data_IF_404629254318
#
_entry.id   IF_404629254318
#
_cell.length_a   1.000
_cell.length_b   1.000
_cell.length_c   1.000
_cell.angle_alpha   90.00
_cell.angle_beta   90.00
_cell.angle_gamma   90.00
#
_symmetry.space_group_name_H-M   'P 1'
#
loop_
_entity.id
_entity.type
_entity.pdbx_description
1 polymer ?
#
# COMPACT_ATOMS: atom_id res chain seq x y z
N UNK A 1 -34.95 9.45 3.65
CA UNK A 1 -34.16 9.73 2.55
C UNK A 1 -32.70 9.26 3.61
N UNK A 2 -32.09 9.44 4.82
CA UNK A 2 -31.00 8.97 5.43
C UNK A 2 -31.12 7.48 5.22
N UNK A 3 -32.09 7.37 5.69
CA UNK A 3 -31.97 5.41 6.32
C UNK A 3 -31.92 4.93 4.85
N UNK A 4 -32.34 5.23 3.84
CA UNK A 4 -32.54 5.03 2.30
C UNK A 4 -31.21 4.77 2.01
N UNK A 5 -30.45 5.68 1.90
CA UNK A 5 -29.00 6.08 2.20
C UNK A 5 -28.16 5.16 2.30
N UNK A 6 -28.17 4.82 3.55
CA UNK A 6 -27.42 3.85 4.09
C UNK A 6 -27.70 2.46 3.69
N UNK A 7 -29.14 2.07 3.65
CA UNK A 7 -29.56 0.91 3.34
C UNK A 7 -28.76 0.49 1.46
N UNK A 8 -28.98 1.46 0.85
CA UNK A 8 -28.55 1.82 -0.56
C UNK A 8 -26.66 1.32 -0.86
N UNK A 9 -26.05 1.82 0.56
CA UNK A 9 -24.83 1.77 0.17
C UNK A 9 -24.44 0.40 0.63
N UNK A 10 -25.25 0.03 1.51
CA UNK A 10 -25.16 -1.42 2.31
C UNK A 10 -25.48 -2.21 1.36
N UNK A 11 -26.20 -2.26 0.36
CA UNK A 11 -26.94 -3.44 -0.61
C UNK A 11 -26.44 -2.97 -1.81
N UNK A 12 -25.68 -1.66 -2.38
CA UNK A 12 -25.00 -1.72 -3.75
C UNK A 12 -23.83 -3.24 -3.49
N UNK A 13 -24.39 -3.56 -4.85
CA UNK A 13 -23.98 -4.45 -5.24
C UNK A 13 -22.81 -3.68 -6.59
N UNK A 14 -21.31 -3.95 -6.08
CA UNK A 14 -20.41 -3.84 -6.88
C UNK A 14 -19.90 -4.02 -8.33
N UNK A 15 -19.55 -3.09 -9.38
CA UNK A 15 -19.60 -3.45 -10.62
C UNK A 15 -18.20 -3.93 -10.77
N UNK A 16 -18.24 -5.34 -11.70
CA UNK A 16 -17.13 -6.17 -11.43
C UNK A 16 -16.30 -5.79 -12.61
N UNK A 17 -16.29 -4.44 -13.12
CA UNK A 17 -15.36 -3.76 -14.26
C UNK A 17 -14.83 -2.60 -13.88
N UNK A 18 -14.77 -2.58 -12.60
CA UNK A 18 -14.01 -1.24 -11.81
C UNK A 18 -12.57 -1.05 -11.87
N UNK A 19 -12.13 0.04 -12.57
CA UNK A 19 -10.67 0.30 -13.11
C UNK A 19 -10.63 1.63 -12.01
N UNK A 20 -9.86 0.69 -10.40
CA UNK A 20 -9.42 1.98 -9.81
C UNK A 20 -10.47 2.81 -9.19
N UNK A 21 -9.94 4.07 -8.47
CA UNK A 21 -11.16 4.78 -8.23
C UNK A 21 -11.53 4.77 -7.15
N UNK A 22 -12.41 6.28 -6.83
CA UNK A 22 -13.41 6.79 -5.83
C UNK A 22 -14.64 5.56 -5.92
N UNK A 23 -15.31 5.33 -4.62
CA UNK A 23 -16.39 4.34 -4.83
C UNK A 23 -17.47 5.46 -5.07
N UNK A 24 -18.55 4.86 -5.63
CA UNK A 24 -19.67 5.86 -5.52
C UNK A 24 -20.40 6.10 -3.86
N UNK A 25 -20.56 4.97 -3.03
CA UNK A 25 -20.37 5.57 -1.26
C UNK A 25 -19.53 6.21 -1.17
N UNK A 26 -18.76 7.09 -1.59
CA UNK A 26 -17.30 7.41 -0.93
C UNK A 26 -17.92 9.45 -1.57
N UNK A 27 -18.10 9.50 -2.67
CA UNK A 27 -18.88 10.34 -3.15
C UNK A 27 -20.00 10.96 -3.05
N UNK A 28 -21.45 10.23 -2.85
CA UNK A 28 -22.47 10.36 -2.10
C UNK A 28 -22.21 11.13 -0.64
N UNK A 29 -21.13 10.27 0.15
CA UNK A 29 -21.13 10.89 1.09
C UNK A 29 -20.54 12.32 1.53
N UNK A 30 -20.25 12.47 0.61
CA UNK A 30 -18.94 13.75 0.85
C UNK A 30 -20.12 15.00 0.30
N UNK A 31 -20.80 14.50 -0.80
CA UNK A 31 -22.20 15.51 -1.23
C UNK A 31 -23.01 15.71 -0.24
N UNK A 32 -23.61 14.39 0.34
CA UNK A 32 -24.49 14.57 1.58
C UNK A 32 -23.91 15.69 3.04
N UNK A 33 -22.70 15.24 3.04
CA UNK A 33 -22.26 16.06 4.19
C UNK A 33 -22.13 17.18 3.70
N UNK A 34 -21.54 17.78 2.72
CA UNK A 34 -21.52 18.97 1.94
C UNK A 34 -22.83 19.77 2.38
N UNK A 35 -23.19 19.24 1.82
CA UNK A 35 -24.67 20.00 1.62
C UNK A 35 -25.34 20.31 2.68
N UNK A 36 -25.75 18.98 3.67
CA UNK A 36 -26.08 19.24 5.11
C UNK A 36 -25.31 20.13 6.20
N UNK A 37 -23.51 19.95 5.95
CA UNK A 37 -23.13 20.97 6.16
C UNK A 37 -22.74 22.55 6.14
N UNK A 38 -23.57 22.89 4.68
CA UNK A 38 -24.12 23.94 4.38
C UNK A 38 -25.19 24.74 4.74
N UNK A 39 -26.48 23.64 4.69
CA UNK A 39 -28.08 24.00 5.01
C UNK A 39 -28.19 23.98 6.85
N UNK A 40 -27.48 23.27 7.15
CA UNK A 40 -28.06 22.95 8.89
C UNK A 40 -26.83 23.37 9.72
N UNK A 41 -25.45 24.17 9.24
CA UNK A 41 -24.57 24.51 9.98
C UNK A 41 -24.96 25.22 11.64
N UNK A 42 -25.87 25.91 11.59
CA UNK A 42 -26.10 26.81 12.80
C UNK A 42 -27.58 26.59 13.34
N UNK A 43 -27.68 25.00 12.58
CA UNK A 43 -29.31 25.10 13.42
C UNK A 43 -29.79 24.23 14.89
N UNK A 44 -30.60 24.56 15.41
CA UNK A 44 -30.72 23.89 16.72
C UNK A 44 -30.85 22.81 17.63
N UNK A 45 -30.52 21.57 16.30
CA UNK A 45 -30.61 20.48 16.02
C UNK A 45 -29.26 19.89 15.75
N UNK A 46 -28.31 20.43 15.81
CA UNK A 46 -26.98 19.87 15.59
C UNK A 46 -26.22 18.66 15.84
N UNK A 47 -26.84 17.97 17.24
CA UNK A 47 -26.42 17.23 17.83
C UNK A 47 -27.48 15.89 16.76
N UNK A 48 -28.34 15.95 16.18
CA UNK A 48 -29.29 14.43 15.19
C UNK A 48 -28.30 14.93 13.71
N UNK A 49 -27.63 16.03 13.48
CA UNK A 49 -26.52 16.19 12.40
C UNK A 49 -25.53 15.25 12.43
N UNK A 50 -24.94 15.37 13.62
CA UNK A 50 -23.44 15.32 14.30
C UNK A 50 -23.78 13.57 14.05
N UNK A 51 -25.13 12.73 14.89
CA UNK A 51 -25.29 11.18 14.81
C UNK A 51 -25.57 11.12 13.52
N UNK A 52 -26.21 11.45 12.74
CA UNK A 52 -26.20 11.30 11.21
C UNK A 52 -25.33 10.89 10.40
N UNK A 53 -24.24 12.22 10.20
CA UNK A 53 -22.83 11.75 9.68
C UNK A 53 -21.94 11.07 10.51
N UNK A 54 -21.68 10.58 11.64
CA UNK A 54 -21.38 9.41 11.95
C UNK A 54 -21.99 7.86 11.69
N UNK A 55 -23.11 8.13 11.66
CA UNK A 55 -24.17 6.68 10.85
C UNK A 55 -23.48 6.39 9.30
N UNK A 56 -23.34 7.73 8.75
CA UNK A 56 -23.18 7.50 7.07
C UNK A 56 -21.65 7.16 6.89
N UNK A 57 -20.74 7.84 7.95
CA UNK A 57 -19.37 7.86 7.35
C UNK A 57 -18.92 6.04 8.20
N UNK A 58 -19.72 5.62 8.79
CA UNK A 58 -19.85 4.13 9.60
C UNK A 58 -19.95 3.06 8.44
N UNK A 59 -21.28 3.60 7.83
CA UNK A 59 -21.81 3.07 6.49
C UNK A 59 -20.38 2.86 5.29
N UNK A 60 -19.84 4.01 5.18
CA UNK A 60 -19.52 4.01 3.77
C UNK A 60 -17.75 3.36 4.54
N UNK A 61 -17.59 3.75 5.71
CA UNK A 61 -16.20 2.57 5.79
C UNK A 61 -16.59 1.56 5.98
N UNK A 62 -17.72 0.57 6.28
CA UNK A 62 -18.39 -0.58 5.88
C UNK A 62 -18.48 -0.93 4.57
N UNK A 63 -18.35 -0.38 3.40
CA UNK A 63 -18.97 -0.36 2.12
C UNK A 63 -17.19 -0.87 2.15
N UNK A 64 -16.19 0.65 2.19
CA UNK A 64 -14.99 0.08 1.51
C UNK A 64 -14.53 -1.29 1.89
N UNK A 65 -14.62 -1.33 3.40
CA UNK A 65 -13.72 -2.81 4.07
C UNK A 65 -14.34 -4.19 3.46
N UNK A 66 -16.01 -3.88 2.52
CA UNK A 66 -16.32 -5.07 2.58
C UNK A 66 -15.80 -5.75 1.31
N UNK A 67 -14.40 -4.66 0.45
CA UNK A 67 -14.22 -5.12 -0.76
C UNK A 67 -12.75 -6.39 -0.49
N UNK A 68 -12.52 -6.32 0.75
CA UNK A 68 -11.83 -7.40 1.22
C UNK A 68 -11.92 -8.77 0.98
N UNK A 69 -13.40 -8.52 0.80
CA UNK A 69 -14.15 -10.19 0.16
C UNK A 69 -14.82 -10.06 -1.08
N UNK A 70 -14.82 -9.53 -1.67
CA UNK A 70 -14.82 -8.92 -3.09
C UNK A 70 -14.21 -9.62 -4.23
N UNK A 71 -13.64 -10.57 -5.16
CA UNK A 71 -13.12 -11.32 -6.50
C UNK A 71 -13.10 -10.29 -7.28
N UNK A 72 -12.60 -9.11 -7.00
CA UNK A 72 -11.87 -8.17 -7.82
C UNK A 72 -11.22 -8.19 -8.83
N UNK A 73 -11.14 -8.05 -9.76
CA UNK A 73 -9.88 -8.20 -11.16
C UNK A 73 -8.80 -6.50 -10.94
N UNK A 74 -9.43 -5.80 -9.63
CA UNK A 74 -8.38 -4.85 -9.80
C UNK A 74 -7.33 -5.34 -8.22
N UNK A 75 -6.96 -4.74 -8.04
CA UNK A 75 -6.13 -5.10 -6.35
C UNK A 75 -7.13 -4.41 -5.47
N UNK A 76 -7.30 -5.26 -4.41
CA UNK A 76 -7.90 -4.03 -3.34
C UNK A 76 -7.43 -3.69 -2.50
N UNK A 77 -6.14 -3.37 -2.23
CA UNK A 77 -5.21 -2.92 -0.98
C UNK A 77 -5.51 -1.23 -1.85
N UNK A 78 -4.93 -1.37 -3.11
CA UNK A 78 -5.12 0.34 -4.29
C UNK A 78 -6.17 0.90 -4.12
N UNK A 79 -7.40 -0.02 -4.07
CA UNK A 79 -8.67 0.61 -4.07
C UNK A 79 -9.07 1.20 -2.83
N UNK A 80 -8.53 0.70 -1.54
CA UNK A 80 -8.86 1.12 -0.32
C UNK A 80 -7.95 2.15 -0.04
N UNK A 81 -6.80 1.84 -0.01
CA UNK A 81 -5.79 3.20 -0.02
C UNK A 81 -6.22 4.72 -0.70
N UNK A 82 -7.12 4.27 -1.91
CA UNK A 82 -7.56 5.31 -2.36
C UNK A 82 -8.29 6.25 -2.02
N UNK A 83 -9.47 5.01 -1.37
CA UNK A 83 -10.91 5.69 -1.26
C UNK A 83 -10.54 6.24 0.47
N UNK A 84 -10.02 5.77 1.46
CA UNK A 84 -9.68 6.07 2.46
C UNK A 84 -8.71 7.30 2.24
N UNK A 85 -7.71 7.71 1.59
CA UNK A 85 -7.22 8.88 1.24
C UNK A 85 -8.37 10.09 1.12
N UNK A 86 -9.21 9.39 -0.02
CA UNK A 86 -9.85 10.92 -0.38
C UNK A 86 -11.05 11.24 0.43
N UNK A 87 -11.49 10.56 1.76
CA UNK A 87 -12.26 10.33 2.65
C UNK A 87 -11.26 10.81 3.50
N UNK A 88 -10.06 10.78 3.80
CA UNK A 88 -9.04 11.70 4.51
C UNK A 88 -9.40 12.72 4.15
N UNK A 89 -8.42 13.10 3.16
CA UNK A 89 -8.34 14.70 2.48
C UNK A 89 -10.14 15.47 2.94
N UNK A 90 -11.13 14.63 2.54
CA UNK A 90 -12.35 15.21 2.33
C UNK A 90 -12.76 15.82 3.72
N UNK A 91 -12.17 14.96 5.00
CA UNK A 91 -12.62 15.46 6.33
C UNK A 91 -11.78 16.30 6.93
N UNK A 92 -10.59 16.45 6.12
CA UNK A 92 -9.41 17.54 6.55
C UNK A 92 -10.01 18.84 6.04
N UNK A 93 -10.54 18.92 4.85
CA UNK A 93 -11.16 20.03 4.41
C UNK A 93 -12.12 20.74 5.26
N UNK A 94 -13.48 19.82 5.51
CA UNK A 94 -14.75 20.11 6.52
C UNK A 94 -14.45 20.81 7.86
N UNK A 95 -13.18 20.21 8.30
CA UNK A 95 -13.46 20.55 9.70
C UNK A 95 -14.48 20.03 10.14
N UNK A 96 -15.29 19.11 9.93
CA UNK A 96 -16.32 18.85 11.27
C UNK A 96 -16.12 17.59 12.24
N UNK A 97 -16.26 18.65 13.41
CA UNK A 97 -15.71 18.00 15.15
C UNK A 97 -16.01 16.76 15.41
N UNK A 98 -17.74 16.10 14.70
CA UNK A 98 -17.81 14.89 15.56
C UNK A 98 -17.37 13.68 14.27
N UNK A 99 -16.75 14.27 12.92
CA UNK A 99 -15.83 13.07 12.33
C UNK A 99 -14.36 13.30 12.53
N UNK A 100 -14.37 13.85 13.62
CA UNK A 100 -12.25 14.05 14.03
C UNK A 100 -11.89 12.63 14.29
N UNK A 101 -12.76 11.64 14.80
CA UNK A 101 -12.24 10.40 15.33
C UNK A 101 -12.03 9.41 13.57
N UNK A 102 -13.28 9.64 12.50
CA UNK A 102 -13.08 9.12 11.17
C UNK A 102 -12.06 9.82 10.57
N UNK A 103 -11.73 10.83 10.78
CA UNK A 103 -10.75 11.48 10.20
C UNK A 103 -9.30 11.02 10.43
N UNK A 104 -9.08 10.32 11.57
CA UNK A 104 -8.19 9.61 12.20
C UNK A 104 -7.84 7.91 11.55
N UNK A 105 -8.95 7.25 11.93
CA UNK A 105 -9.34 6.37 11.48
C UNK A 105 -9.64 5.61 9.41
N UNK A 106 -9.79 7.08 8.96
CA UNK A 106 -9.37 7.22 7.23
C UNK A 106 -8.17 7.17 7.24
N UNK A 107 -7.21 8.08 7.91
CA UNK A 107 -5.76 8.23 7.49
C UNK A 107 -5.17 6.73 7.66
N UNK A 108 -5.57 6.44 9.16
CA UNK A 108 -4.80 5.09 9.49
C UNK A 108 -4.72 4.06 8.45
N UNK A 109 -6.24 3.71 7.95
CA UNK A 109 -6.35 2.84 7.16
C UNK A 109 -5.85 3.14 5.61
N UNK A 110 -5.90 4.11 5.26
CA UNK A 110 -4.78 5.12 3.70
C UNK A 110 -3.26 4.18 4.31
N UNK A 111 -2.92 4.24 5.54
CA UNK A 111 -1.39 3.67 5.88
C UNK A 111 -1.42 2.27 5.63
N UNK A 112 -2.64 1.88 6.36
CA UNK A 112 -2.22 0.46 6.31
C UNK A 112 -2.56 -0.08 4.74
N UNK A 113 -3.16 0.49 4.34
CA UNK A 113 -3.05 -0.08 2.58
C UNK A 113 -2.38 0.02 1.68
N UNK A 114 -1.96 1.15 1.90
CA UNK A 114 -0.48 1.82 0.75
C UNK A 114 0.79 1.24 1.63
N UNK A 115 0.92 0.19 3.02
CA UNK A 115 2.16 -0.35 3.47
C UNK A 115 1.54 -1.88 2.67
N UNK A 116 0.88 -2.43 2.79
CA UNK A 116 0.05 -3.96 1.80
C UNK A 116 0.35 -3.89 0.26
N UNK A 117 -0.09 -3.04 -0.38
CA UNK A 117 0.09 -2.60 -1.18
C UNK A 117 1.51 -2.72 -1.81
N UNK A 118 2.23 -1.67 -1.32
CA UNK A 118 3.77 -1.71 -1.72
C UNK A 118 4.68 -2.76 -1.23
N UNK A 119 4.36 -3.61 -0.26
CA UNK A 119 5.14 -4.79 -0.23
C UNK A 119 4.65 -5.88 -0.94
N UNK A 120 3.46 -5.97 -0.97
CA UNK A 120 2.92 -7.06 -2.14
C UNK A 120 3.26 -6.94 -3.18
N UNK A 121 3.58 -6.14 -3.92
CA UNK A 121 3.75 -5.35 -5.13
C UNK A 121 5.22 -5.26 -5.22
N UNK A 122 5.89 -4.90 -4.13
CA UNK A 122 7.41 -4.73 -4.38
C UNK A 122 8.25 -5.99 -4.31
N UNK A 123 7.56 -7.15 -3.34
CA UNK A 123 7.80 -8.52 -3.29
C UNK A 123 7.83 -9.30 -4.67
N UNK A 124 7.44 -8.97 -5.66
CA UNK A 124 7.38 -9.47 -6.87
C UNK A 124 8.36 -9.35 -8.06
N UNK A 125 8.86 -8.05 -7.97
CA UNK A 125 10.22 -8.03 -8.62
C UNK A 125 11.52 -8.95 -8.17
N UNK A 126 11.66 -9.12 -6.64
CA UNK A 126 12.87 -9.54 -5.84
C UNK A 126 12.29 -11.23 -5.64
N UNK A 127 11.47 -11.68 -5.53
CA UNK A 127 10.39 -12.64 -4.88
C UNK A 127 11.87 -14.02 -4.43
N UNK A 128 12.61 -14.15 -5.50
CA UNK A 128 13.45 -15.65 -4.83
C UNK A 128 14.74 -14.77 -3.95
N UNK A 129 14.90 -13.93 -4.01
CA UNK A 129 15.66 -13.10 -3.50
C UNK A 129 14.92 -12.76 -1.53
N UNK A 130 13.76 -12.44 -1.60
CA UNK A 130 12.82 -12.72 -0.21
C UNK A 130 12.71 -13.79 -0.02
N UNK A 131 12.69 -14.41 -0.41
CA UNK A 131 12.11 -16.22 -0.10
C UNK A 131 13.74 -16.68 0.27
N UNK A 132 14.54 -16.71 -0.30
CA UNK A 132 16.07 -16.51 0.22
C UNK A 132 16.37 -16.14 1.95
N UNK A 133 16.47 -15.01 1.83
CA UNK A 133 16.45 -14.36 2.78
C UNK A 133 15.37 -14.22 4.23
N UNK A 134 14.01 -14.90 3.93
CA UNK A 134 13.26 -15.51 4.83
C UNK A 134 13.53 -16.78 5.12
N UNK A 135 13.54 -17.54 4.66
CA UNK A 135 14.28 -18.77 5.06
C UNK A 135 15.95 -19.11 5.71
N UNK A 136 16.64 -17.68 5.70
CA UNK A 136 17.99 -17.41 6.60
C UNK A 136 17.56 -17.19 7.80
N UNK A 137 16.43 -15.91 7.89
CA UNK A 137 15.62 -15.38 8.79
C UNK A 137 15.65 -16.61 9.91
N UNK A 138 14.51 -17.13 9.19
CA UNK A 138 13.58 -18.58 9.60
C UNK A 138 14.47 -19.58 10.07
N UNK A 139 15.83 -19.86 10.04
CA UNK A 139 16.90 -20.45 10.34
C UNK A 139 17.96 -20.08 11.86
N UNK A 140 17.77 -18.46 11.39
CA UNK A 140 18.55 -17.87 12.63
C UNK A 140 17.33 -17.55 14.17
N UNK A 141 16.07 -17.80 13.72
CA UNK A 141 15.50 -17.53 14.62
C UNK A 141 14.85 -19.11 15.15
N UNK A 142 15.45 -20.30 14.90
CA UNK A 142 15.37 -21.50 15.40
C UNK A 142 16.36 -21.75 15.79
N UNK A 143 17.49 -20.68 16.52
CA UNK A 143 18.40 -20.98 17.05
C UNK A 143 19.87 -21.64 16.32
N UNK A 144 19.94 -21.39 14.71
CA UNK A 144 21.27 -21.70 14.13
C UNK A 144 21.96 -20.40 14.20
N UNK A 145 23.13 -20.49 14.49
CA UNK A 145 24.11 -19.00 15.13
C UNK A 145 24.17 -18.30 13.13
N UNK A 146 24.43 -17.36 12.91
CA UNK A 146 24.68 -16.55 12.01
C UNK A 146 25.77 -16.83 11.28
N UNK A 147 26.99 -17.37 11.82
CA UNK A 147 28.16 -18.27 11.67
C UNK A 147 28.13 -19.40 10.87
N UNK A 148 26.94 -20.24 10.98
CA UNK A 148 26.67 -21.75 10.73
C UNK A 148 25.23 -21.90 9.55
N UNK A 149 24.94 -20.62 9.21
CA UNK A 149 23.79 -20.74 8.33
C UNK A 149 24.47 -20.81 7.11
N UNK A 150 25.73 -20.40 6.63
CA UNK A 150 26.20 -20.86 5.21
C UNK A 150 26.86 -22.38 5.08
N UNK A 151 26.46 -23.31 6.28
CA UNK A 151 26.72 -24.44 5.99
C UNK A 151 25.26 -25.36 6.01
N UNK A 152 24.20 -24.41 6.11
CA UNK A 152 22.67 -25.30 6.03
C UNK A 152 23.01 -25.41 4.07
N UNK A 153 22.41 -26.66 3.78
CA UNK A 153 22.42 -27.06 2.05
C UNK A 153 22.14 -26.72 1.35
N UNK A 154 20.63 -25.46 1.65
CA UNK A 154 19.43 -24.67 1.64
C UNK A 154 19.72 -23.42 1.52
N UNK A 155 20.60 -22.80 2.19
CA UNK A 155 21.14 -21.73 2.54
C UNK A 155 22.93 -21.23 1.98
N UNK A 156 23.48 -22.19 1.63
CA UNK A 156 24.67 -22.17 1.60
C UNK A 156 25.07 -20.95 0.67
N UNK A 157 26.10 -21.11 0.51
CA UNK A 157 27.62 -19.47 0.10
C UNK A 157 27.45 -19.77 -1.53
N UNK A 158 27.15 -21.11 -1.92
CA UNK A 158 26.71 -21.58 -3.32
C UNK A 158 25.29 -20.94 -3.74
N UNK A 159 24.50 -21.24 -2.65
CA UNK A 159 22.66 -21.04 -3.03
C UNK A 159 22.68 -19.79 -3.10
N UNK A 160 23.18 -19.06 -2.18
CA UNK A 160 23.35 -17.08 -1.73
C UNK A 160 23.47 -16.68 -3.07
N UNK A 161 25.20 -17.54 -4.56
CA UNK A 161 25.35 -16.68 -5.25
C UNK A 161 24.31 -16.74 -6.45
N UNK A 162 23.92 -18.07 -6.36
CA UNK A 162 22.58 -18.24 -7.40
C UNK A 162 21.49 -17.89 -7.44
N UNK A 163 21.22 -17.54 -6.07
CA UNK A 163 20.35 -16.52 -6.34
C UNK A 163 20.29 -14.79 -6.68
N UNK A 164 21.46 -14.44 -6.18
CA UNK A 164 21.79 -13.08 -6.04
C UNK A 164 22.37 -13.12 -7.98
N UNK A 165 22.65 -13.92 -8.48
CA UNK A 165 23.00 -13.83 -9.97
C UNK A 165 21.89 -13.81 -11.13
N UNK A 166 20.51 -13.95 -10.49
CA UNK A 166 19.22 -13.83 -11.05
C UNK A 166 18.97 -11.92 -11.16
N UNK A 167 19.20 -11.76 -10.62
CA UNK A 167 19.06 -10.11 -9.68
C UNK A 167 20.07 -9.08 -10.44
N UNK A 168 20.55 -9.23 -11.86
CA UNK A 168 21.59 -8.09 -12.06
C UNK A 168 21.22 -6.82 -12.22
N UNK A 169 21.44 -5.86 -11.95
CA UNK A 169 20.86 -4.51 -11.42
C UNK A 169 20.19 -4.00 -12.69
N UNK A 170 20.39 -4.02 -14.04
CA UNK A 170 19.70 -4.25 -15.23
C UNK A 170 18.26 -5.11 -14.90
N UNK A 171 18.45 -6.00 -14.62
CA UNK A 171 17.03 -6.80 -14.88
C UNK A 171 16.22 -6.06 -13.56
N UNK A 172 16.24 -5.48 -12.56
CA UNK A 172 15.86 -5.44 -11.28
C UNK A 172 14.95 -3.59 -11.63
N UNK A 173 16.05 -2.82 -12.71
CA UNK A 173 15.62 -1.71 -13.15
C UNK A 173 14.13 -1.85 -14.05
N UNK A 174 14.42 -2.85 -14.86
CA UNK A 174 13.44 -3.82 -15.95
C UNK A 174 12.56 -3.60 -15.35
N UNK A 175 12.26 -4.76 -13.82
CA UNK A 175 11.38 -5.00 -13.01
C UNK A 175 10.60 -3.88 -12.73
N UNK A 176 11.32 -2.76 -12.27
CA UNK A 176 10.68 -1.63 -11.44
C UNK A 176 9.99 -0.68 -13.11
N UNK A 177 10.79 -0.45 -14.05
CA UNK A 177 9.95 0.16 -15.09
C UNK A 177 8.81 -0.42 -15.28
N UNK A 178 8.81 -1.81 -15.10
CA UNK A 178 7.49 -2.65 -15.40
C UNK A 178 6.25 -2.34 -14.13
N UNK A 179 6.36 -2.40 -12.85
CA UNK A 179 6.00 -1.77 -11.95
C UNK A 179 5.52 -0.58 -11.79
N UNK A 180 6.45 0.40 -12.46
CA UNK A 180 5.79 1.55 -12.47
C UNK A 180 5.05 1.98 -13.49
N UNK A 181 4.48 1.43 -14.32
CA UNK A 181 4.22 1.27 -15.78
C UNK A 181 2.34 0.34 -15.06
N UNK A 182 2.25 -0.56 -14.69
CA UNK A 182 0.91 -0.95 -13.71
C UNK A 182 1.01 0.00 -13.06
N UNK A 183 1.14 0.39 -11.99
CA UNK A 183 1.02 1.22 -11.17
C UNK A 183 0.19 2.45 -11.62
N UNK A 184 0.50 3.26 -12.41
CA UNK A 184 0.31 4.45 -13.70
C UNK A 184 -1.50 3.63 -14.31
N UNK A 185 -0.52 2.49 -14.67
CA UNK A 185 -2.00 2.11 -15.47
C UNK A 185 -3.25 2.00 -14.30
N UNK A 186 -3.45 1.73 -13.60
CA UNK A 186 -4.36 0.98 -12.85
C UNK A 186 -4.75 1.92 -11.51
N UNK A 187 -3.46 2.92 -10.85
CA UNK A 187 -4.27 3.75 -9.88
C UNK A 187 -5.20 5.01 -10.72
N UNK A 188 -5.66 5.55 -9.97
CA UNK A 188 -6.33 6.86 -10.70
C UNK A 188 -6.01 7.96 -10.36
N UNK A 189 -6.40 8.72 -11.99
CA UNK A 189 -5.06 9.99 -11.96
C UNK A 189 -5.74 11.41 -10.88
N UNK A 190 -6.88 11.06 -10.00
CA UNK A 190 -8.10 11.85 -9.36
C UNK A 190 -7.26 12.32 -8.05
N UNK A 191 -6.29 10.95 -7.47
CA UNK A 191 -5.35 12.18 -5.95
C UNK A 191 -4.11 12.57 -6.17
N UNK A 192 -3.94 12.28 -7.75
CA UNK A 192 -2.57 12.51 -7.57
C UNK A 192 -1.72 11.10 -6.93
N UNK A 193 -2.02 9.80 -6.20
CA UNK A 193 -1.16 9.20 -5.31
C UNK A 193 0.00 8.88 -6.17
N UNK A 194 0.17 8.80 -6.77
CA UNK A 194 1.20 7.96 -8.20
C UNK A 194 3.08 8.74 -7.55
N UNK A 195 2.81 9.93 -7.43
CA UNK A 195 4.27 10.20 -6.60
C UNK A 195 4.54 9.66 -5.38
N UNK A 196 3.36 9.65 -4.36
CA UNK A 196 3.48 8.89 -3.28
C UNK A 196 3.64 7.65 -3.01
N UNK A 197 3.05 6.81 -3.71
CA UNK A 197 2.88 4.64 -3.75
C UNK A 197 4.79 4.61 -4.44
N UNK A 198 4.79 6.05 -5.23
CA UNK A 198 6.43 5.75 -6.24
C UNK A 198 6.92 5.50 -5.04
N UNK A 199 7.33 6.78 -4.44
CA UNK A 199 8.03 7.16 -3.45
C UNK A 199 8.42 6.33 -2.21
N UNK A 200 6.95 5.84 -1.70
CA UNK A 200 7.04 4.40 -0.71
C UNK A 200 7.76 2.83 -1.00
N UNK A 201 7.24 2.80 -3.02
CA UNK A 201 8.15 1.43 -2.79
C UNK A 201 9.33 1.89 -3.01
N UNK A 202 10.18 3.23 -3.48
CA UNK A 202 11.65 3.40 -3.24
C UNK A 202 12.35 3.18 -1.69
N UNK A 203 11.53 3.34 -0.64
CA UNK A 203 11.60 3.33 1.01
C UNK A 203 11.75 2.28 0.84
N UNK A 204 10.96 1.33 0.71
CA UNK A 204 10.73 -0.22 1.09
C UNK A 204 11.52 -1.00 0.42
N UNK A 205 11.84 -0.74 -0.95
CA UNK A 205 13.24 -1.12 -1.37
C UNK A 205 14.35 -1.34 -1.23
N UNK A 206 14.36 0.25 -0.89
CA UNK A 206 15.68 0.19 0.20
C UNK A 206 15.89 0.05 1.49
N UNK A 207 14.77 -0.36 2.43
CA UNK A 207 14.94 -0.80 3.56
C UNK A 207 15.23 -2.57 3.02
N UNK A 208 14.25 -3.25 2.56
CA UNK A 208 14.65 -4.87 2.16
C UNK A 208 15.99 -4.83 1.75
N UNK A 209 16.27 -4.12 0.98
CA UNK A 209 18.10 -3.82 0.20
C UNK A 209 19.19 -4.24 1.27
N UNK A 210 18.96 -3.09 2.25
CA UNK A 210 19.87 -3.13 3.59
C UNK A 210 20.07 -4.47 4.42
N UNK A 211 18.45 -4.75 4.67
CA UNK A 211 18.35 -6.03 5.36
C UNK A 211 18.75 -7.28 4.95
N UNK A 212 18.79 -7.23 3.33
CA UNK A 212 19.37 -8.43 2.74
C UNK A 212 20.97 -8.18 3.14
N UNK A 213 21.78 -6.98 2.41
CA UNK A 213 23.23 -6.96 2.79
C UNK A 213 23.28 -6.95 4.25
N UNK A 214 22.78 -6.67 5.30
CA UNK A 214 23.27 -6.71 6.85
C UNK A 214 23.15 -8.50 7.04
N UNK A 215 22.50 -9.55 6.85
CA UNK A 215 21.92 -10.31 6.38
C UNK A 215 23.30 -11.19 6.01
N UNK A 216 23.89 -10.71 4.34
CA UNK A 216 25.31 -11.22 4.22
C UNK A 216 26.19 -11.22 4.74
N UNK A 217 26.28 -10.08 5.31
CA UNK A 217 27.25 -9.47 6.37
C UNK A 217 27.27 -10.22 7.41
N UNK A 218 26.35 -10.10 8.17
CA UNK A 218 26.39 -11.42 9.16
C UNK A 218 26.60 -12.89 9.27
N UNK A 219 25.96 -13.23 8.35
CA UNK A 219 25.29 -14.93 7.70
C UNK A 219 26.53 -15.08 6.90
N UNK A 220 27.56 -14.84 6.31
CA UNK A 220 28.08 -15.27 5.15
C UNK A 220 29.23 -14.04 4.87
N UNK A 221 29.96 -13.79 6.59
CA UNK A 221 31.43 -13.23 6.39
C UNK A 221 32.24 -13.77 6.17
N UNK A 222 33.21 -12.88 5.31
CA UNK A 222 34.54 -13.34 4.38
C UNK A 222 34.05 -14.21 3.18
N UNK A 223 32.68 -14.52 2.67
CA UNK A 223 32.65 -14.98 1.73
C UNK A 223 33.02 -13.99 0.35
N UNK A 224 33.21 -12.76 0.78
CA UNK A 224 33.18 -12.21 -1.01
C UNK A 224 31.69 -12.15 -1.96
N UNK A 225 30.65 -12.48 -1.15
CA UNK A 225 29.40 -12.51 -2.06
C UNK A 225 28.88 -10.99 -1.63
N UNK A 226 28.20 -10.55 -2.25
CA UNK A 226 27.59 -8.18 -2.31
C UNK A 226 26.65 -8.99 -3.53
N UNK A 227 25.82 -7.78 -3.44
CA UNK A 227 24.85 -7.55 -4.68
C UNK A 227 25.40 -7.14 -5.87
N UNK A 228 24.92 -6.91 -6.54
CA UNK A 228 25.67 -6.63 -8.18
C UNK A 228 24.88 -4.96 -8.06
N UNK A 229 24.52 -4.40 -7.64
CA UNK A 229 24.50 -2.82 -7.55
C UNK A 229 23.72 -2.56 -6.21
N UNK A 230 24.40 -1.51 -5.92
CA UNK A 230 23.97 -0.52 -4.25
C UNK A 230 23.00 0.11 -4.39
N UNK A 231 22.94 1.20 -2.77
CA UNK A 231 21.69 1.93 -2.37
C UNK A 231 21.45 2.77 -3.49
N UNK A 232 22.55 3.42 -3.81
CA UNK A 232 22.41 4.50 -5.07
C UNK A 232 22.37 4.07 -6.40
N UNK A 233 22.32 3.15 -7.08
CA UNK A 233 22.18 2.34 -8.24
C UNK A 233 20.57 2.34 -7.85
N UNK A 234 19.76 2.01 -6.54
CA UNK A 234 18.30 1.67 -6.76
C UNK A 234 18.13 3.12 -6.86
N UNK A 235 18.41 4.60 -5.64
CA UNK A 235 17.68 5.60 -6.36
C UNK A 235 18.21 6.08 -7.43
N UNK A 236 18.93 5.88 -8.79
CA UNK A 236 19.56 6.11 -9.64
C UNK A 236 18.62 5.26 -10.93
N UNK A 237 18.09 4.57 -9.99
CA UNK A 237 16.76 3.44 -11.01
C UNK A 237 15.52 4.34 -11.02
N UNK A 238 15.06 4.62 -10.05
CA UNK A 238 13.72 5.29 -9.56
C UNK A 238 13.82 6.91 -9.63
N UNK A 239 14.84 7.45 -9.66
CA UNK A 239 14.87 9.02 -10.52
C UNK A 239 14.64 8.46 -11.75
N UNK A 240 15.41 7.72 -12.70
CA UNK A 240 15.47 7.25 -14.13
C UNK A 240 14.24 7.34 -14.28
N UNK A 241 13.45 6.25 -13.84
CA UNK A 241 12.00 5.71 -14.09
C UNK A 241 10.98 7.19 -14.17
N UNK A 242 11.19 7.77 -13.62
CA UNK A 242 10.53 9.06 -12.40
C UNK A 242 10.78 10.03 -13.63
N UNK A 243 12.10 10.42 -14.44
CA UNK A 243 12.03 11.35 -14.86
C UNK A 243 11.89 10.96 -16.53
N UNK A 244 11.56 9.85 -17.21
CA UNK A 244 11.25 8.90 -18.05
C UNK A 244 9.65 8.98 -18.54
N UNK A 245 8.92 9.50 -17.22
CA UNK A 245 7.28 9.20 -17.75
C UNK A 245 6.55 10.67 -16.78
#
# INVERSE_FOLDING_TARGET
CQGTLCKEIEEAKMPSKMKGGILPSVSRFEEFVTFSEGVFRTARRRGELDKAHLRLAGSVFSSINSLSSANLKVNTDMVMMENFHHVHCFLCQKEIHCLEGKKREAKQRYSEHMEKYVIKYLGQPLEKLNQFFEGVKARVAQGVKEEEVSFQLAYSKQELRKVIDKYPGKEVKRALETLYRKIHKYLSPEENLLPVVWHAMEQELIRQYQEFEDLIQRCYAGSGIAMDFTTEDLLSYFNSITLSN
#
